data_IF_039210325307
#
_entry.id   IF_039210325307
#
_cell.length_a   1.000
_cell.length_b   1.000
_cell.length_c   1.000
_cell.angle_alpha   90.00
_cell.angle_beta   90.00
_cell.angle_gamma   90.00
#
_symmetry.space_group_name_H-M   'P 1'
#
loop_
_entity.id
_entity.type
_entity.pdbx_description
1 polymer ?
#
# COMPACT_ATOMS: atom_id res chain seq x y z
N UNK A 1 -25.89 6.13 8.44
CA UNK A 1 -25.08 7.37 7.33
C UNK A 1 -25.41 6.40 6.43
N UNK A 2 -25.64 7.01 4.94
CA UNK A 2 -25.21 5.77 3.40
C UNK A 2 -23.89 5.51 3.47
N UNK A 3 -22.97 4.81 2.86
CA UNK A 3 -21.97 4.19 3.03
C UNK A 3 -21.36 3.62 1.22
N UNK A 4 -20.49 4.10 0.95
CA UNK A 4 -19.50 3.26 -0.48
C UNK A 4 -19.27 2.05 -0.89
N UNK A 5 -19.10 0.96 -1.57
CA UNK A 5 -18.94 0.06 -2.35
C UNK A 5 -17.77 -0.94 -1.11
N UNK A 6 -17.19 0.23 -0.90
CA UNK A 6 -15.42 0.03 0.47
C UNK A 6 -15.94 -0.38 1.56
N UNK A 7 -17.12 -0.39 1.93
CA UNK A 7 -17.71 0.30 3.39
C UNK A 7 -16.85 1.63 4.32
N UNK A 8 -16.75 2.75 3.53
CA UNK A 8 -16.35 4.20 4.07
C UNK A 8 -17.70 4.90 3.99
N UNK A 9 -18.07 5.38 5.19
CA UNK A 9 -18.58 6.36 4.76
C UNK A 9 -18.87 7.66 4.01
N UNK A 10 -20.00 7.23 3.30
CA UNK A 10 -20.39 8.65 1.93
C UNK A 10 -19.99 10.04 2.51
N UNK A 11 -19.76 11.10 1.93
CA UNK A 11 -19.75 12.03 1.44
C UNK A 11 -20.33 12.56 1.18
N UNK A 12 -22.00 13.34 1.63
CA UNK A 12 -23.32 13.87 0.64
C UNK A 12 -22.48 15.17 -0.17
N UNK A 13 -21.53 16.11 0.55
CA UNK A 13 -21.59 17.00 0.23
C UNK A 13 -19.96 17.69 -0.04
N UNK A 14 -19.45 18.60 -1.43
CA UNK A 14 -18.38 18.81 -1.87
C UNK A 14 -17.84 19.42 -0.36
N UNK A 15 -18.47 20.48 -0.31
CA UNK A 15 -18.01 21.11 1.05
C UNK A 15 -17.75 21.13 2.53
N UNK A 16 -18.10 19.51 2.25
CA UNK A 16 -17.31 18.74 3.79
C UNK A 16 -16.51 19.06 4.16
N UNK A 17 -16.07 18.91 5.49
CA UNK A 17 -14.74 19.47 5.71
C UNK A 17 -13.70 17.97 6.36
N UNK A 18 -14.28 17.14 5.55
CA UNK A 18 -13.42 15.79 5.22
C UNK A 18 -12.99 15.25 4.21
N UNK A 19 -13.16 16.20 3.11
CA UNK A 19 -12.76 16.66 1.58
C UNK A 19 -11.62 17.60 1.71
N UNK A 20 -10.23 17.48 1.21
CA UNK A 20 -9.54 18.03 0.96
C UNK A 20 -9.30 17.88 -0.56
N UNK A 21 -9.16 19.47 -1.42
CA UNK A 21 -8.84 19.65 -2.94
C UNK A 21 -7.68 18.37 -3.14
N UNK A 22 -7.33 18.15 -4.16
CA UNK A 22 -6.32 16.96 -4.60
C UNK A 22 -5.35 17.53 -5.83
N UNK A 23 -4.28 17.47 -6.08
CA UNK A 23 -4.25 18.39 -7.06
C UNK A 23 -3.37 17.79 -8.12
N UNK A 24 -4.19 16.45 -8.25
CA UNK A 24 -3.77 15.44 -9.35
C UNK A 24 -5.50 15.65 -10.17
N UNK A 25 -6.10 15.69 -9.65
CA UNK A 25 -7.38 15.33 -9.88
C UNK A 25 -8.70 16.97 -9.80
N UNK A 26 -9.69 16.68 -11.06
CA UNK A 26 -10.77 17.99 -10.88
C UNK A 26 -11.19 17.19 -9.72
N UNK A 27 -11.74 18.01 -8.41
CA UNK A 27 -12.14 17.57 -7.20
C UNK A 27 -11.17 17.11 -6.00
N UNK A 28 -11.90 16.31 -5.13
CA UNK A 28 -11.11 16.47 -3.79
C UNK A 28 -11.10 15.04 -3.12
N UNK A 29 -10.51 14.44 -2.42
CA UNK A 29 -9.91 13.12 -1.82
C UNK A 29 -10.57 12.96 -0.82
N UNK A 30 -10.93 12.22 -0.14
CA UNK A 30 -10.87 12.21 1.79
C UNK A 30 -9.44 12.49 2.20
N UNK A 31 -9.74 13.62 2.90
CA UNK A 31 -8.39 13.91 3.78
C UNK A 31 -7.55 12.61 5.00
N UNK A 32 -6.31 13.21 5.22
CA UNK A 32 -5.64 12.11 6.24
C UNK A 32 -5.22 11.07 5.43
N UNK A 33 -4.99 10.20 5.92
CA UNK A 33 -4.04 8.34 5.19
C UNK A 33 -4.81 8.30 4.12
N UNK A 34 -5.78 8.54 3.70
CA UNK A 34 -6.91 8.31 2.38
C UNK A 34 -5.92 9.05 0.95
N UNK A 35 -5.84 10.38 1.48
CA UNK A 35 -5.02 11.46 0.98
C UNK A 35 -3.80 10.69 0.62
N UNK A 36 -2.96 10.59 1.61
CA UNK A 36 -1.70 10.38 1.37
C UNK A 36 -1.23 9.22 0.63
N UNK A 37 -1.89 8.29 0.75
CA UNK A 37 -2.04 7.06 -0.23
C UNK A 37 -2.23 7.22 -1.73
N UNK A 38 -3.36 8.01 -1.64
CA UNK A 38 -3.43 8.18 -2.95
C UNK A 38 -3.17 8.97 -3.89
N UNK A 39 -2.16 10.16 -2.86
CA UNK A 39 -1.43 11.27 -3.37
C UNK A 39 0.07 9.99 -4.01
N UNK A 40 0.46 9.10 -3.23
CA UNK A 40 1.78 8.32 -3.54
C UNK A 40 1.34 7.58 -4.92
N UNK A 41 0.07 7.39 -5.42
CA UNK A 41 -0.75 6.35 -6.67
C UNK A 41 -0.09 7.83 -7.33
N UNK A 42 -1.22 8.77 -7.25
CA UNK A 42 -1.20 9.82 -8.56
C UNK A 42 0.38 10.39 -8.92
N UNK A 43 1.23 10.52 -7.82
CA UNK A 43 2.34 10.73 -8.01
C UNK A 43 3.73 9.63 -9.04
N UNK A 44 3.33 8.60 -8.41
CA UNK A 44 4.07 7.42 -9.38
C UNK A 44 3.54 7.52 -10.65
N UNK A 45 2.13 7.09 -10.85
CA UNK A 45 1.35 7.49 -11.94
C UNK A 45 2.06 8.22 -13.18
N UNK A 46 1.64 9.80 -12.46
CA UNK A 46 2.33 10.99 -13.43
C UNK A 46 4.20 10.52 -13.46
N UNK A 47 4.87 9.89 -13.17
CA UNK A 47 6.13 9.95 -13.47
C UNK A 47 6.38 8.74 -14.02
N UNK A 48 5.80 7.67 -13.91
CA UNK A 48 6.17 6.25 -13.93
C UNK A 48 5.24 5.46 -15.08
N UNK A 49 3.96 5.90 -15.17
CA UNK A 49 3.30 5.48 -16.43
C UNK A 49 2.54 6.61 -17.86
N UNK A 50 2.19 7.56 -16.83
CA UNK A 50 1.98 8.36 -17.80
C UNK A 50 1.71 9.69 -17.00
N UNK A 51 1.69 11.10 -17.97
CA UNK A 51 1.32 12.49 -16.84
C UNK A 51 0.06 12.84 -17.25
N UNK A 52 -0.44 12.94 -15.86
CA UNK A 52 -1.49 13.46 -15.61
C UNK A 52 -2.33 14.55 -16.03
N UNK A 53 -3.79 14.45 -17.04
CA UNK A 53 -4.31 15.60 -17.13
C UNK A 53 -5.61 15.65 -16.19
N UNK A 54 -4.87 17.14 -15.63
CA UNK A 54 -5.74 17.08 -13.85
C UNK A 54 -7.87 17.47 -14.55
N UNK A 55 -7.68 18.19 -15.53
CA UNK A 55 -9.27 18.69 -15.89
C UNK A 55 -9.87 17.09 -16.77
N UNK A 56 -9.32 15.90 -16.96
CA UNK A 56 -9.51 14.86 -17.21
C UNK A 56 -9.43 13.39 -16.27
N UNK A 57 -8.81 13.76 -15.40
CA UNK A 57 -8.93 13.09 -14.03
C UNK A 57 -9.80 13.50 -12.83
N UNK A 58 -10.42 12.65 -11.98
CA UNK A 58 -11.84 13.12 -11.33
C UNK A 58 -11.41 12.41 -9.74
N UNK A 59 -12.01 13.16 -8.88
CA UNK A 59 -11.73 12.89 -7.54
C UNK A 59 -13.24 12.66 -7.06
N UNK A 60 -13.78 13.03 -5.81
CA UNK A 60 -14.95 12.92 -5.00
C UNK A 60 -16.43 13.04 -5.89
N UNK A 61 -16.86 12.28 -5.92
CA UNK A 61 -18.36 12.86 -6.67
C UNK A 61 -19.48 11.75 -5.94
N UNK A 62 -20.89 12.87 -5.43
CA UNK A 62 -21.42 11.57 -4.23
C UNK A 62 -22.57 11.41 -5.68
N UNK A 63 -22.54 9.92 -5.92
CA UNK A 63 -23.11 9.43 -7.00
C UNK A 63 -23.00 7.39 -6.41
N UNK A 64 -24.14 7.25 -7.59
CA UNK A 64 -24.10 5.45 -7.82
C UNK A 64 -23.27 5.16 -8.85
N UNK A 65 -22.83 4.10 -8.89
CA UNK A 65 -21.71 3.29 -9.62
C UNK A 65 -22.98 3.37 -11.10
N UNK A 66 -21.61 3.79 -12.21
CA UNK A 66 -22.86 3.66 -13.55
C UNK A 66 -23.32 2.32 -13.96
N UNK A 67 -23.98 2.13 -13.93
CA UNK A 67 -25.19 0.64 -13.81
C UNK A 67 -25.44 -0.02 -12.68
N UNK A 68 -25.38 0.48 -11.30
CA UNK A 68 -25.99 -0.82 -10.43
C UNK A 68 -26.11 0.60 -9.23
N UNK A 69 -26.94 0.51 -8.26
CA UNK A 69 -27.77 1.14 -7.63
C UNK A 69 -26.69 1.31 -6.05
N UNK A 70 -25.63 0.59 -6.24
CA UNK A 70 -24.77 0.86 -5.04
C UNK A 70 -23.79 2.14 -5.20
N UNK A 71 -23.33 3.08 -3.87
CA UNK A 71 -22.90 4.01 -3.90
C UNK A 71 -21.03 3.29 -4.09
N UNK A 72 -20.97 4.46 -5.36
CA UNK A 72 -19.14 4.44 -5.90
C UNK A 72 -18.66 4.93 -4.90
N UNK A 73 -17.28 4.43 -4.49
CA UNK A 73 -16.13 4.43 -3.83
C UNK A 73 -15.28 6.27 -4.00
N UNK A 74 -16.42 6.78 -4.66
CA UNK A 74 -15.67 8.24 -5.33
C UNK A 74 -16.77 8.68 -4.25
N UNK A 75 -17.99 8.27 -3.66
CA UNK A 75 -18.78 9.22 -2.79
C UNK A 75 -18.33 8.97 -1.23
N UNK A 76 -17.25 8.31 -0.89
CA UNK A 76 -16.63 8.64 0.25
C UNK A 76 -14.97 9.14 0.04
N UNK A 77 -14.83 9.69 -1.26
CA UNK A 77 -13.44 10.30 -1.57
C UNK A 77 -12.58 9.11 -1.71
N UNK A 78 -12.62 8.04 -1.72
CA UNK A 78 -11.92 6.99 -1.88
C UNK A 78 -11.16 6.80 -2.84
N UNK A 79 -11.80 7.13 -3.97
CA UNK A 79 -11.49 7.02 -5.64
C UNK A 79 -11.19 7.87 -6.15
N UNK A 80 -10.00 7.65 -7.33
CA UNK A 80 -9.72 8.72 -8.36
C UNK A 80 -9.61 7.90 -10.15
N UNK A 81 -10.27 8.68 -10.81
CA UNK A 81 -10.33 8.20 -11.55
C UNK A 81 -8.40 9.11 -12.67
N UNK A 82 -7.86 8.28 -13.33
CA UNK A 82 -6.87 9.42 -14.07
C UNK A 82 -6.81 8.65 -15.23
N UNK A 83 -6.80 10.56 -16.18
CA UNK A 83 -7.04 10.49 -17.93
C UNK A 83 -8.07 9.94 -18.54
N UNK A 84 -9.12 10.10 -17.94
CA UNK A 84 -10.34 9.25 -17.48
C UNK A 84 -10.89 8.99 -19.30
N UNK A 85 -10.68 9.65 -20.13
CA UNK A 85 -10.80 10.00 -21.35
C UNK A 85 -9.92 9.06 -22.11
N UNK A 86 -8.57 8.70 -21.92
CA UNK A 86 -7.95 7.78 -22.12
C UNK A 86 -7.48 6.34 -22.04
N UNK A 87 -8.66 5.90 -20.70
CA UNK A 87 -8.69 5.07 -20.47
C UNK A 87 -10.38 4.66 -19.75
N UNK A 88 -11.42 4.36 -21.11
CA UNK A 88 -12.81 4.77 -20.37
C UNK A 88 -13.28 3.81 -19.84
N UNK A 89 -14.20 3.61 -19.03
CA UNK A 89 -14.64 2.56 -18.40
C UNK A 89 -15.22 1.45 -19.46
N UNK A 90 -14.88 0.37 -19.22
CA UNK A 90 -15.32 -0.92 -20.30
C UNK A 90 -14.31 -0.94 -21.23
N UNK A 91 -13.08 -0.37 -21.07
CA UNK A 91 -11.96 -0.62 -22.01
C UNK A 91 -11.38 -1.09 -21.47
N UNK A 92 -10.24 -2.15 -22.29
CA UNK A 92 -8.99 -2.92 -21.32
C UNK A 92 -7.51 -2.60 -23.00
N UNK A 93 -6.65 -2.89 -21.89
CA UNK A 93 -5.76 -3.02 -23.04
C UNK A 93 -5.03 -1.57 -23.37
N UNK A 94 -5.86 -0.40 -22.36
CA UNK A 94 -5.18 1.16 -22.84
C UNK A 94 -3.90 1.63 -22.31
N UNK A 95 -3.10 0.43 -21.67
CA UNK A 95 -1.98 0.86 -20.81
C UNK A 95 -1.08 0.06 -21.78
N UNK A 96 0.01 0.61 -22.26
CA UNK A 96 1.32 -0.62 -22.62
C UNK A 96 1.31 -1.01 -21.13
N UNK A 97 2.39 -2.73 -22.28
CA UNK A 97 3.02 -4.01 -20.72
C UNK A 97 3.82 -3.39 -19.73
N UNK A 98 4.60 -1.75 -20.53
CA UNK A 98 5.28 -1.45 -19.14
C UNK A 98 4.75 -0.31 -18.27
N UNK A 99 3.91 0.12 -18.55
CA UNK A 99 2.84 1.11 -17.93
C UNK A 99 2.02 0.16 -17.10
N UNK A 100 1.82 -1.05 -17.73
CA UNK A 100 0.90 -2.10 -16.45
C UNK A 100 2.09 -2.17 -15.21
N UNK A 101 3.18 -2.48 -15.74
CA UNK A 101 4.26 -2.95 -15.02
C UNK A 101 4.51 -1.96 -13.85
N UNK A 102 4.22 -1.00 -14.61
CA UNK A 102 4.59 0.60 -13.38
C UNK A 102 3.53 0.62 -12.74
N UNK A 103 2.21 0.54 -13.17
CA UNK A 103 1.01 -0.11 -12.07
C UNK A 103 1.20 -0.89 -11.00
N UNK A 104 1.55 -1.68 -11.56
CA UNK A 104 1.87 -3.10 -10.64
C UNK A 104 2.71 -2.88 -9.34
N UNK A 105 3.97 -2.02 -9.78
CA UNK A 105 4.75 -1.58 -8.69
C UNK A 105 4.45 -0.66 -7.59
N UNK A 106 3.33 0.31 -8.24
CA UNK A 106 2.53 1.31 -6.87
C UNK A 106 1.50 0.79 -6.53
N UNK A 107 1.13 -0.44 -7.01
CA UNK A 107 -0.27 -1.17 -6.70
C UNK A 107 0.89 -2.17 -5.14
N UNK A 108 2.18 -2.58 -5.30
CA UNK A 108 2.68 -3.53 -4.78
C UNK A 108 3.29 -2.19 -3.15
N UNK A 109 3.44 -1.23 -3.70
CA UNK A 109 4.00 -0.27 -2.75
C UNK A 109 2.95 0.19 -1.52
N UNK A 110 1.92 0.36 -2.27
CA UNK A 110 0.41 0.90 -1.53
C UNK A 110 -0.47 -0.20 -0.90
N UNK A 111 0.13 -1.71 -1.38
CA UNK A 111 -0.60 -2.58 -0.47
C UNK A 111 -0.81 -3.42 0.58
N UNK A 112 -1.69 -3.55 1.26
CA UNK A 112 -3.12 -3.79 0.71
C UNK A 112 -4.21 -2.58 0.46
N UNK A 113 -3.48 -2.01 0.78
CA UNK A 113 -4.71 -0.40 0.95
C UNK A 113 -5.36 0.02 -0.54
N UNK A 114 -4.85 -0.52 -1.56
CA UNK A 114 -5.32 0.36 -3.24
C UNK A 114 -5.63 -1.30 -3.73
N UNK A 115 -6.95 -0.76 -4.57
CA UNK A 115 -6.79 -2.07 -5.72
C UNK A 115 -6.99 -1.11 -6.95
N UNK A 116 -6.65 -1.24 -8.20
CA UNK A 116 -7.19 -0.88 -9.46
C UNK A 116 -8.06 -1.78 -10.02
N UNK A 117 -8.80 -0.63 -11.17
CA UNK A 117 -10.17 -1.28 -12.02
C UNK A 117 -9.71 -1.95 -12.88
N UNK A 118 -8.27 -1.88 -13.29
CA UNK A 118 -7.98 -2.56 -14.62
C UNK A 118 -7.86 -3.93 -14.19
N UNK A 119 -7.80 -4.72 -13.24
CA UNK A 119 -8.37 -6.20 -12.17
C UNK A 119 -9.73 -6.86 -12.24
N UNK A 120 -10.48 -5.60 -12.23
CA UNK A 120 -11.50 -6.03 -12.39
C UNK A 120 -12.01 -7.56 -13.14
N UNK A 121 -12.31 -8.39 -12.38
CA UNK A 121 -13.49 -9.75 -13.25
C UNK A 121 -14.24 -9.49 -14.41
N UNK A 122 -15.13 -8.57 -14.28
CA UNK A 122 -16.14 -8.50 -14.71
C UNK A 122 -16.10 -6.68 -15.86
N UNK A 123 -16.55 -6.30 -15.96
CA UNK A 123 -16.39 -4.47 -16.61
C UNK A 123 -14.89 -4.48 -15.92
N UNK A 124 -14.40 -3.99 -17.25
CA UNK A 124 -12.66 -3.26 -16.14
C UNK A 124 -12.69 -1.75 -16.53
N UNK A 125 -12.00 -1.32 -15.77
CA UNK A 125 -11.99 0.06 -15.16
C UNK A 125 -10.50 0.90 -15.11
N UNK A 126 -9.74 0.99 -16.04
CA UNK A 126 -8.36 1.30 -16.26
C UNK A 126 -7.71 2.58 -15.59
N UNK A 127 -8.85 3.24 -15.65
CA UNK A 127 -8.87 5.17 -14.96
C UNK A 127 -8.48 4.80 -13.64
N UNK A 128 -9.39 3.61 -13.34
CA UNK A 128 -10.04 3.83 -11.65
C UNK A 128 -8.56 2.95 -10.66
N UNK A 129 -8.52 3.93 -9.67
CA UNK A 129 -7.93 3.24 -8.39
C UNK A 129 -8.73 4.07 -6.82
N UNK A 130 -8.78 2.70 -6.12
CA UNK A 130 -9.20 2.57 -4.68
C UNK A 130 -8.72 2.06 -3.61
N UNK A 131 -9.30 2.77 -2.25
CA UNK A 131 -9.47 2.33 -1.25
C UNK A 131 -10.02 0.92 -1.42
N UNK A 132 -9.77 -0.16 -0.68
CA UNK A 132 -9.97 -1.31 -1.01
C UNK A 132 -9.89 -2.07 0.87
N UNK A 133 -9.74 -1.14 1.65
CA UNK A 133 -9.48 -2.15 3.10
C UNK A 133 -9.80 -1.00 4.02
N UNK A 134 -9.94 -1.08 5.17
CA UNK A 134 -10.52 -0.53 6.54
C UNK A 134 -9.52 0.39 6.87
N UNK A 135 -10.29 1.69 7.44
CA UNK A 135 -9.07 3.13 8.21
C UNK A 135 -8.03 2.57 8.95
N UNK A 136 -8.22 1.72 9.34
CA UNK A 136 -6.47 1.43 10.52
C UNK A 136 -5.32 0.94 9.40
N UNK A 137 -6.28 0.09 7.86
CA UNK A 137 -5.16 -0.81 7.29
C UNK A 137 -4.47 0.48 6.40
N UNK A 138 -5.62 1.30 5.95
CA UNK A 138 -4.84 2.69 5.12
C UNK A 138 -3.96 3.69 6.16
N UNK A 139 -4.61 3.79 7.22
CA UNK A 139 -3.36 4.17 8.52
C UNK A 139 -1.68 3.71 8.65
N UNK A 140 -2.07 2.79 8.78
CA UNK A 140 -0.50 1.85 8.53
C UNK A 140 -0.08 1.74 7.21
N UNK A 141 -0.44 2.02 6.12
CA UNK A 141 0.00 2.06 4.55
C UNK A 141 0.58 3.45 4.68
N UNK A 142 -0.05 4.33 4.80
CA UNK A 142 0.26 6.26 4.82
C UNK A 142 1.28 6.86 5.54
N UNK A 143 1.28 5.69 6.82
CA UNK A 143 2.79 5.68 7.87
C UNK A 143 3.59 5.05 6.94
N UNK A 144 3.79 4.03 6.31
CA UNK A 144 5.07 3.53 5.73
C UNK A 144 5.45 4.24 4.46
N UNK A 145 4.61 4.94 3.60
CA UNK A 145 4.91 5.79 2.53
C UNK A 145 5.52 6.73 2.94
N UNK A 146 5.25 7.60 4.22
CA UNK A 146 5.58 8.54 4.55
C UNK A 146 7.17 8.92 5.64
N UNK A 147 7.83 7.22 5.93
CA UNK A 147 9.14 6.76 6.56
C UNK A 147 8.26 7.07 7.87
N UNK A 148 7.14 7.19 8.16
CA UNK A 148 6.57 6.65 9.86
C UNK A 148 6.46 5.54 9.98
N UNK A 149 6.92 5.05 11.37
CA UNK A 149 6.44 3.77 11.11
C UNK A 149 4.76 3.81 11.80
N UNK A 150 4.27 2.53 11.23
CA UNK A 150 3.14 2.17 11.87
C UNK A 150 2.87 2.19 13.39
N UNK A 151 1.63 2.80 13.84
CA UNK A 151 1.42 2.25 14.72
C UNK A 151 1.19 1.20 15.94
N UNK A 152 2.14 1.14 16.71
CA UNK A 152 2.63 0.05 17.63
C UNK A 152 0.78 -0.48 18.05
N UNK A 153 0.70 -1.30 17.41
CA UNK A 153 -1.06 -1.63 18.19
C UNK A 153 -0.31 -2.58 19.10
N UNK A 154 -1.05 -2.84 20.20
CA UNK A 154 -0.64 -3.99 21.08
C UNK A 154 -0.52 -5.95 20.76
N UNK A 155 -0.99 -5.94 19.87
CA UNK A 155 0.04 -7.43 18.46
C UNK A 155 0.70 -7.03 18.22
N UNK A 156 0.79 -5.84 17.89
CA UNK A 156 2.79 -5.06 17.24
C UNK A 156 3.68 -5.03 18.34
N UNK A 157 3.05 -4.35 19.27
CA UNK A 157 3.89 -4.61 20.76
C UNK A 157 4.12 -5.91 21.39
N UNK A 158 3.29 -6.90 21.34
CA UNK A 158 3.11 -8.06 21.89
C UNK A 158 4.57 -8.98 21.23
N UNK A 159 4.39 -8.72 19.51
CA UNK A 159 5.27 -9.27 18.58
C UNK A 159 6.74 -9.03 19.23
N UNK A 160 6.84 -7.70 19.45
CA UNK A 160 7.95 -7.08 19.26
C UNK A 160 8.43 -7.35 21.00
N UNK A 161 7.93 -7.68 21.62
CA UNK A 161 7.95 -8.16 23.24
C UNK A 161 8.17 -9.73 23.48
N UNK A 162 7.55 -10.73 22.73
CA UNK A 162 7.56 -11.71 22.72
C UNK A 162 9.37 -12.20 22.65
N UNK A 163 10.27 -11.34 21.97
CA UNK A 163 11.84 -11.70 22.33
C UNK A 163 12.03 -11.09 20.34
N UNK A 164 13.36 -11.64 20.29
CA UNK A 164 13.85 -11.55 19.46
C UNK A 164 13.04 -11.69 17.50
N UNK A 165 12.79 -10.32 17.33
CA UNK A 165 12.23 -10.59 15.90
C UNK A 165 12.51 -12.20 14.50
N UNK A 166 11.73 -13.12 14.85
CA UNK A 166 12.19 -14.10 14.02
C UNK A 166 11.93 -13.44 12.26
N UNK A 167 12.90 -13.63 11.56
CA UNK A 167 12.98 -13.39 10.45
C UNK A 167 13.16 -14.67 9.73
N UNK A 168 12.71 -15.56 8.73
CA UNK A 168 12.73 -17.06 7.83
C UNK A 168 12.87 -16.62 6.74
N UNK A 169 13.71 -16.85 6.23
CA UNK A 169 14.25 -17.12 4.44
C UNK A 169 14.97 -18.31 4.51
N UNK A 170 13.84 -19.14 3.17
CA UNK A 170 14.98 -20.13 2.55
C UNK A 170 15.25 -21.59 3.80
N UNK A 171 15.11 -21.76 4.14
CA UNK A 171 15.62 -22.73 5.63
C UNK A 171 16.37 -21.94 7.00
N UNK A 172 16.90 -20.67 6.69
CA UNK A 172 17.86 -20.16 7.52
C UNK A 172 16.80 -19.34 8.55
N UNK A 173 17.11 -19.40 10.03
CA UNK A 173 16.21 -18.60 11.20
C UNK A 173 17.26 -17.70 11.57
N UNK A 174 16.64 -16.45 11.05
CA UNK A 174 17.55 -15.51 11.73
C UNK A 174 17.00 -14.46 13.12
N UNK A 175 17.64 -13.76 14.17
CA UNK A 175 17.65 -13.42 15.45
C UNK A 175 17.61 -11.93 15.78
N UNK A 176 16.57 -11.08 15.69
CA UNK A 176 17.12 -9.81 15.85
C UNK A 176 17.43 -9.43 17.20
N UNK A 177 17.61 -9.18 18.52
CA UNK A 177 17.90 -8.91 19.51
C UNK A 177 17.20 -7.04 18.96
N UNK A 178 15.98 -6.86 19.61
CA UNK A 178 15.69 -5.53 19.49
C UNK A 178 16.33 -4.50 21.02
N UNK A 179 16.47 -4.72 21.71
CA UNK A 179 17.26 -4.05 23.10
C UNK A 179 18.46 -3.54 22.54
N UNK A 180 19.59 -4.68 21.72
CA UNK A 180 20.85 -4.20 21.35
C UNK A 180 21.09 -3.65 19.74
N UNK A 181 20.04 -4.70 19.04
CA UNK A 181 20.58 -4.54 17.54
C UNK A 181 21.79 -5.57 16.80
N UNK A 182 21.92 -6.42 18.22
CA UNK A 182 22.68 -7.71 17.76
C UNK A 182 22.26 -9.10 16.86
N UNK A 183 22.79 -8.93 15.75
CA UNK A 183 22.44 -10.47 14.96
C UNK A 183 22.83 -11.41 15.45
N UNK A 184 22.00 -12.43 16.25
CA UNK A 184 22.02 -13.71 16.49
C UNK A 184 21.67 -14.72 15.00
N UNK A 185 22.81 -15.06 14.59
CA UNK A 185 22.83 -15.99 13.63
C UNK A 185 22.47 -17.29 14.42
N UNK A 186 21.75 -18.52 14.18
CA UNK A 186 21.92 -19.42 14.67
C UNK A 186 22.82 -20.80 13.49
N UNK A 187 23.69 -20.66 13.55
CA UNK A 187 23.97 -22.16 12.48
C UNK A 187 23.86 -23.02 13.10
N UNK A 188 23.32 -24.04 12.93
CA UNK A 188 23.22 -25.52 13.42
C UNK A 188 24.10 -26.32 12.91
N UNK A 189 25.03 -26.87 12.55
CA UNK A 189 25.64 -28.25 12.06
C UNK A 189 24.90 -29.83 11.51
N UNK A 190 23.59 -29.62 13.12
CA UNK A 190 22.79 -30.66 12.47
C UNK A 190 21.81 -30.88 11.54
N UNK A 191 21.35 -29.78 11.30
CA UNK A 191 20.46 -28.79 10.38
C UNK A 191 20.85 -29.05 9.08
N UNK A 192 21.76 -28.87 8.70
CA UNK A 192 22.47 -29.13 7.73
C UNK A 192 22.90 -30.39 6.57
N UNK A 193 23.42 -31.11 7.64
CA UNK A 193 23.47 -32.63 7.19
C UNK A 193 22.77 -33.31 6.41
N UNK A 194 21.28 -33.11 7.39
CA UNK A 194 19.97 -33.53 7.26
C UNK A 194 19.42 -33.14 5.51
N UNK A 195 18.92 -31.91 5.35
CA UNK A 195 18.95 -31.21 4.26
C UNK A 195 19.98 -31.35 3.30
N UNK A 196 21.31 -31.57 3.40
CA UNK A 196 22.38 -31.48 2.04
C UNK A 196 21.79 -33.53 1.53
N UNK A 197 21.52 -34.04 2.07
CA UNK A 197 20.31 -35.36 1.86
C UNK A 197 19.69 -34.96 0.78
N UNK A 198 19.12 -34.05 1.24
CA UNK A 198 17.53 -34.17 0.79
C UNK A 198 17.08 -33.46 -0.59
N UNK A 199 17.71 -32.56 -1.40
CA UNK A 199 17.35 -31.48 -1.97
C UNK A 199 18.02 -30.68 -2.57
N UNK A 200 19.70 -31.26 -2.87
CA UNK A 200 20.68 -30.85 -4.56
C UNK A 200 20.22 -29.70 -5.36
N UNK A 201 19.94 -28.50 -5.09
CA UNK A 201 19.95 -26.47 -5.56
C UNK A 201 20.59 -25.75 -4.46
N UNK A 202 21.70 -24.77 -5.62
CA UNK A 202 22.13 -23.74 -4.49
C UNK A 202 21.42 -22.23 -4.18
N UNK A 203 21.76 -21.70 -3.34
CA UNK A 203 22.63 -20.29 -3.26
C UNK A 203 21.29 -18.94 -4.03
N UNK A 204 20.86 -18.43 -2.66
CA UNK A 204 21.10 -16.64 -2.52
C UNK A 204 21.69 -16.07 -1.51
N UNK A 205 22.17 -15.20 -1.86
CA UNK A 205 22.94 -13.83 -1.10
C UNK A 205 22.40 -12.67 -0.87
N UNK A 206 21.75 -12.60 0.35
CA UNK A 206 21.19 -10.94 0.76
C UNK A 206 22.69 -10.28 0.67
N UNK A 207 22.36 -8.95 -0.18
CA UNK A 207 23.62 -7.86 -0.77
C UNK A 207 23.22 -6.67 0.87
N UNK A 208 24.67 -5.87 0.93
CA UNK A 208 25.00 -4.83 2.29
C UNK A 208 23.60 -3.98 2.06
N UNK A 209 23.21 -3.24 0.98
CA UNK A 209 21.61 -2.60 1.25
C UNK A 209 20.98 -3.39 2.05
N UNK A 210 20.47 -4.53 2.24
CA UNK A 210 19.52 -5.15 2.71
C UNK A 210 19.79 -4.93 4.73
N UNK A 211 20.68 -5.13 4.97
CA UNK A 211 21.40 -4.70 5.94
C UNK A 211 21.04 -3.30 6.47
N UNK A 212 21.62 -2.20 5.86
CA UNK A 212 21.26 -0.41 6.00
C UNK A 212 20.23 -0.63 6.78
N UNK A 213 18.78 -0.88 5.89
CA UNK A 213 17.35 -0.28 5.99
C UNK A 213 17.21 -1.75 7.24
N UNK A 214 17.49 -2.51 7.13
CA UNK A 214 17.45 -3.40 9.11
C UNK A 214 17.63 -2.55 9.85
N UNK A 215 18.68 -1.74 10.18
CA UNK A 215 19.34 -1.29 11.33
C UNK A 215 18.83 -0.15 10.98
N UNK A 216 18.50 0.47 10.25
CA UNK A 216 17.64 2.12 9.81
C UNK A 216 16.37 1.85 11.16
N UNK A 217 15.67 0.54 10.48
CA UNK A 217 14.29 0.49 11.15
C UNK A 217 14.06 -0.27 12.93
N UNK A 218 15.17 -0.34 12.93
CA UNK A 218 15.41 -0.91 14.54
C UNK A 218 16.12 0.32 15.29
N UNK A 219 16.69 1.34 14.97
CA UNK A 219 17.57 2.41 15.14
C UNK A 219 15.84 3.56 15.75
N UNK A 220 15.29 3.49 14.60
CA UNK A 220 13.82 4.11 14.55
C UNK A 220 12.75 3.78 15.60
N UNK A 221 12.69 2.63 15.98
CA UNK A 221 12.27 1.75 16.74
C UNK A 221 12.00 2.50 18.16
N UNK A 222 14.20 2.63 18.14
CA UNK A 222 14.52 2.85 19.80
C UNK A 222 14.36 4.00 19.82
N UNK A 223 14.20 5.21 19.23
CA UNK A 223 14.15 6.37 19.47
C UNK A 223 12.49 6.65 20.14
N UNK A 224 11.39 5.68 19.28
CA UNK A 224 10.04 5.95 19.66
C UNK A 224 9.72 5.38 21.17
N UNK A 225 10.34 4.32 21.53
CA UNK A 225 10.02 3.90 22.44
C UNK A 225 11.18 4.68 23.72
N UNK A 226 12.41 5.33 23.18
CA UNK A 226 12.89 6.22 24.67
C UNK A 226 11.97 7.83 24.68
N UNK A 227 10.69 7.48 24.03
CA UNK A 227 10.18 9.07 24.19
C UNK A 227 8.52 9.38 24.57
N UNK A 228 8.75 7.54 24.60
CA UNK A 228 7.24 7.25 25.64
C UNK A 228 6.81 7.20 27.05
#
# INVERSE_FOLDING_TARGET
>A
MATSQNGWQAVTSGSDPRLASFPWVTGKVLAGPVFTVLEHVARRFDAEVEGITVSTSWGWAYRVISGNDDLSNHASGTAIDLNAPRHPLGASGTFTAGQVASIRSILAATSPAVRWGGDYSGRKDEMHFEINTDAATVAAVAARLTGGLPPVTPPVQEALMAGPIRIQNRGAVSFVNIDNGAWVHVPNPEYDETLGRAVQVPKLVLGDRDTDVIKEFCTRVRAQLKGA
#
